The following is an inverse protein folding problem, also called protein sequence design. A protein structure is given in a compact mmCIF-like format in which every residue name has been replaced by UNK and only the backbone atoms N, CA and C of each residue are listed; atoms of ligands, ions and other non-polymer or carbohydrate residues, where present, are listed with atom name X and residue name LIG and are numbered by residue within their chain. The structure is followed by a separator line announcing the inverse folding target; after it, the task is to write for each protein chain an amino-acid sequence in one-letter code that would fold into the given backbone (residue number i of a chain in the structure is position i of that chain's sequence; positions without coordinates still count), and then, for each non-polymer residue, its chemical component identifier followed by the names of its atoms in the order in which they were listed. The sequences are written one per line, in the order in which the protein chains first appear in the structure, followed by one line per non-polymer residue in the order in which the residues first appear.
data_IF_806391492842
#
_entry.id   IF_806391492842
#
_cell.length_a   1.000
_cell.length_b   1.000
_cell.length_c   1.000
_cell.angle_alpha   90.00
_cell.angle_beta   90.00
_cell.angle_gamma   90.00
#
_symmetry.space_group_name_H-M   'P 1'
#
loop_
_entity.id
_entity.type
_entity.pdbx_description
1 polymer ?
#
# COMPACT_ATOMS: atom_id res chain seq x y z
N UNK A 1 12.48 -14.03 -13.73
CA UNK A 1 11.77 -12.71 -13.59
C UNK A 1 12.48 -11.67 -14.08
N UNK A 2 12.39 -11.45 -14.99
CA UNK A 2 13.33 -10.03 -15.64
C UNK A 2 12.86 -8.54 -15.71
N UNK A 3 11.21 -8.81 -16.43
CA UNK A 3 10.71 -7.47 -16.56
C UNK A 3 9.63 -7.13 -15.59
N UNK A 4 9.19 -6.21 -15.28
CA UNK A 4 8.43 -5.54 -14.03
C UNK A 4 7.62 -4.81 -14.96
N UNK A 5 6.63 -4.82 -14.79
CA UNK A 5 5.24 -4.10 -14.74
C UNK A 5 4.41 -3.10 -13.23
N UNK A 6 4.73 -1.86 -13.22
CA UNK A 6 4.29 -0.93 -11.80
C UNK A 6 3.26 -0.27 -12.40
N UNK A 7 2.04 -0.80 -12.23
CA UNK A 7 0.90 0.42 -12.36
C UNK A 7 0.78 1.26 -11.21
N UNK A 8 0.50 2.57 -11.27
CA UNK A 8 0.32 3.23 -10.16
C UNK A 8 1.35 4.02 -10.25
N UNK A 9 2.64 4.01 -11.12
CA UNK A 9 3.77 4.58 -11.26
C UNK A 9 4.38 5.67 -10.88
N UNK A 10 3.32 6.76 -10.35
CA UNK A 10 3.98 8.12 -10.05
C UNK A 10 3.28 7.85 -8.53
N UNK A 11 2.49 7.33 -8.25
CA UNK A 11 1.92 6.82 -6.56
C UNK A 11 3.10 7.18 -5.84
N UNK A 12 2.50 6.81 -4.10
CA UNK A 12 3.48 6.56 -3.05
C UNK A 12 4.37 5.40 -3.43
N UNK A 13 3.73 3.80 -3.16
CA UNK A 13 4.22 2.73 -3.31
C UNK A 13 5.09 2.50 -5.03
N UNK A 14 4.18 3.36 -5.97
CA UNK A 14 5.11 2.86 -7.28
C UNK A 14 6.32 3.29 -7.27
N UNK A 15 6.13 4.76 -7.13
CA UNK A 15 7.52 5.55 -7.19
C UNK A 15 8.77 4.85 -6.51
N UNK A 16 8.27 4.16 -5.24
CA UNK A 16 9.64 3.45 -4.35
C UNK A 16 9.52 1.84 -5.19
N UNK A 17 8.20 1.52 -5.80
CA UNK A 17 8.77 0.09 -6.61
C UNK A 17 9.52 0.38 -7.54
N UNK A 18 9.52 1.53 -8.59
CA UNK A 18 10.23 2.06 -9.95
C UNK A 18 11.81 2.08 -9.47
N UNK A 19 11.64 2.79 -7.86
CA UNK A 19 13.02 3.14 -7.59
C UNK A 19 13.75 1.57 -7.45
N UNK A 20 13.37 0.92 -6.52
CA UNK A 20 13.83 -0.28 -5.96
C UNK A 20 13.72 -1.72 -6.81
N UNK A 21 13.32 -2.21 -7.89
CA UNK A 21 13.39 -2.60 -8.61
C UNK A 21 14.67 -2.53 -10.00
N UNK A 22 14.23 -1.45 -10.71
CA UNK A 22 15.80 -0.89 -11.19
C UNK A 22 17.12 -0.80 -10.23
N UNK A 23 17.14 -0.63 -8.91
CA UNK A 23 18.47 -0.90 -8.11
C UNK A 23 18.33 -2.50 -7.85
N UNK A 24 17.71 -3.18 -8.20
CA UNK A 24 17.53 -4.48 -8.66
C UNK A 24 18.44 -5.08 -9.71
N UNK A 25 18.46 -3.92 -10.84
CA UNK A 25 18.76 -4.48 -12.41
C UNK A 25 17.80 -5.22 -12.88
N UNK A 26 16.35 -5.10 -12.60
CA UNK A 26 15.24 -5.73 -13.28
C UNK A 26 14.94 -4.66 -14.62
N UNK A 27 14.58 -5.30 -15.46
CA UNK A 27 13.44 -3.94 -16.35
C UNK A 27 12.49 -3.86 -16.21
N UNK A 28 12.43 -2.07 -15.67
CA UNK A 28 11.07 -1.66 -15.24
C UNK A 28 10.37 -0.90 -16.26
N UNK A 29 9.04 -1.30 -16.32
CA UNK A 29 8.23 -0.06 -17.12
C UNK A 29 6.81 -0.26 -16.17
N UNK A 30 6.43 1.83 -16.13
CA UNK A 30 5.82 2.83 -15.28
C UNK A 30 4.52 2.90 -16.24
N UNK A 31 3.43 2.82 -15.22
CA UNK A 31 2.02 2.52 -16.08
C UNK A 31 1.48 3.39 -14.93
N UNK A 32 0.68 4.87 -15.60
CA UNK A 32 0.10 5.85 -14.60
C UNK A 32 -0.61 6.60 -15.32
N UNK A 33 -1.79 7.06 -15.26
CA UNK A 33 -2.84 8.50 -15.11
C UNK A 33 -2.01 10.01 -15.23
N UNK A 34 -0.66 10.34 -14.40
CA UNK A 34 0.33 11.22 -15.06
C UNK A 34 1.04 10.98 -15.84
N UNK A 35 1.30 12.36 -16.30
CA UNK A 35 2.06 12.26 -17.33
C UNK A 35 3.65 11.97 -17.28
N UNK A 36 4.24 10.90 -18.05
CA UNK A 36 5.35 9.99 -17.97
C UNK A 36 6.48 11.33 -19.04
N UNK A 37 7.98 10.95 -18.70
CA UNK A 37 8.74 11.71 -19.25
C UNK A 37 9.39 11.28 -20.61
N UNK A 38 8.14 10.62 -21.50
CA UNK A 38 8.51 9.85 -23.15
C UNK A 38 9.18 8.83 -23.19
N UNK A 39 9.70 8.54 -21.95
CA UNK A 39 10.24 7.24 -22.30
C UNK A 39 9.93 5.94 -22.95
N UNK A 40 10.44 5.07 -23.27
CA UNK A 40 9.79 3.86 -23.93
C UNK A 40 9.33 3.00 -22.90
N UNK A 41 9.47 2.51 -22.03
CA UNK A 41 8.99 2.12 -20.27
C UNK A 41 8.02 2.41 -19.82
N UNK A 42 7.31 4.01 -19.99
CA UNK A 42 6.42 4.32 -19.43
C UNK A 42 4.84 4.80 -20.46
N UNK A 43 3.95 3.76 -19.82
CA UNK A 43 2.49 4.09 -20.37
C UNK A 43 1.68 4.62 -19.41
N UNK A 44 1.16 6.11 -20.05
CA UNK A 44 0.44 6.98 -19.62
C UNK A 44 -1.43 6.54 -20.10
N UNK A 45 -2.12 5.97 -18.96
CA UNK A 45 -2.99 5.89 -19.20
C UNK A 45 -4.46 7.07 -19.00
N UNK A 46 -5.39 6.83 -19.61
CA UNK A 46 -6.70 7.42 -19.27
C UNK A 46 -7.69 6.60 -17.24
N UNK A 47 -7.56 7.87 -16.79
CA UNK A 47 -8.47 7.49 -15.48
C UNK A 47 -8.92 7.07 -15.78
N UNK A 48 -10.46 6.75 -16.45
CA UNK A 48 -12.02 6.30 -16.54
C UNK A 48 -11.56 5.08 -17.46
N UNK A 49 -11.24 4.75 -18.38
CA UNK A 49 -11.13 4.13 -19.12
C UNK A 49 -9.62 3.41 -19.73
N UNK A 50 -9.13 2.68 -18.89
CA UNK A 50 -7.24 2.47 -19.39
C UNK A 50 -7.09 0.95 -19.95
N UNK A 51 -6.80 1.06 -21.44
CA UNK A 51 -6.44 0.36 -22.49
C UNK A 51 -5.14 -0.53 -21.90
N UNK A 52 -5.93 -1.27 -20.65
CA UNK A 52 -4.75 -2.53 -19.81
C UNK A 52 -4.34 -3.71 -21.15
N UNK A 53 -5.24 -4.16 -22.04
CA UNK A 53 -4.99 -5.17 -23.35
C UNK A 53 -3.45 -4.60 -23.62
N UNK A 54 -3.70 -3.55 -24.16
CA UNK A 54 -2.66 -2.73 -25.46
C UNK A 54 -1.01 -2.49 -24.44
N UNK A 55 -1.49 -1.89 -23.26
CA UNK A 55 -0.23 -2.49 -21.87
C UNK A 55 0.46 -3.61 -21.46
N UNK A 56 -0.28 -4.51 -21.53
CA UNK A 56 0.09 -6.00 -21.21
C UNK A 56 0.85 -6.71 -22.77
N UNK A 57 0.10 -6.19 -23.93
CA UNK A 57 0.27 -6.80 -25.02
C UNK A 57 2.32 -6.68 -25.47
N UNK A 58 2.17 -4.96 -25.13
CA UNK A 58 3.58 -4.39 -25.37
C UNK A 58 4.52 -4.46 -24.23
N UNK A 59 4.36 -4.32 -23.06
CA UNK A 59 4.99 -4.66 -21.78
C UNK A 59 5.34 -5.92 -22.11
N UNK A 60 4.50 -7.42 -22.16
CA UNK A 60 5.05 -8.47 -21.83
C UNK A 60 5.65 -8.81 -20.19
N UNK A 61 5.19 -8.38 -19.74
CA UNK A 61 6.04 -8.63 -17.84
C UNK A 61 6.45 -9.49 -17.65
N UNK A 62 6.88 -9.73 -16.26
CA UNK A 62 6.63 -11.33 -16.04
C UNK A 62 6.34 -11.27 -14.79
N UNK A 63 5.97 -10.08 -13.94
CA UNK A 63 5.45 -9.36 -12.44
C UNK A 63 4.99 -8.28 -13.06
N UNK A 64 3.56 -8.11 -12.83
CA UNK A 64 2.96 -7.07 -12.73
C UNK A 64 2.60 -6.34 -11.06
N UNK A 65 2.69 -5.00 -10.89
CA UNK A 65 2.26 -4.79 -9.28
C UNK A 65 2.00 -3.76 -9.78
N UNK A 66 0.39 -4.12 -9.29
CA UNK A 66 -0.65 -3.15 -9.12
C UNK A 66 -0.31 -2.03 -7.60
N UNK A 67 0.26 -1.34 -7.78
CA UNK A 67 0.11 0.24 -7.07
C UNK A 67 -1.13 1.06 -6.93
N UNK A 68 -2.12 0.92 -7.87
CA UNK A 68 -2.98 1.27 -8.06
C UNK A 68 -4.02 1.85 -7.63
N UNK A 69 -5.31 2.79 -7.59
CA UNK A 69 -6.19 2.51 -6.67
C UNK A 69 -6.23 3.54 -5.94
N UNK A 70 -7.32 3.97 -5.66
CA UNK A 70 -7.27 4.76 -4.27
C UNK A 70 -7.59 4.21 -2.56
N UNK A 71 -6.51 5.09 -1.93
CA UNK A 71 -6.06 4.23 -0.48
C UNK A 71 -6.71 5.80 -0.02
N UNK A 72 -8.20 6.17 0.68
CA UNK A 72 -8.46 7.10 1.47
C UNK A 72 -10.04 6.44 1.77
N UNK A 73 -9.77 6.78 3.03
CA UNK A 73 -11.29 5.52 3.32
C UNK A 73 -12.18 6.64 3.56
N UNK A 74 -12.16 8.13 3.48
CA UNK A 74 -13.54 9.55 3.82
C UNK A 74 -13.48 9.49 2.47
N UNK A 75 -12.71 9.65 1.56
CA UNK A 75 -12.69 9.29 -0.19
C UNK A 75 -14.07 8.50 -0.20
N UNK A 76 -13.69 7.34 0.39
CA UNK A 76 -14.76 5.62 0.09
C UNK A 76 -15.87 6.12 0.47
N UNK A 77 -16.23 7.06 0.92
CA UNK A 77 -17.33 7.30 1.95
C UNK A 77 -18.19 8.49 1.01
N UNK A 78 -17.09 9.63 0.99
CA UNK A 78 -18.00 10.46 -0.05
C UNK A 78 -18.17 10.51 -1.68
N UNK A 79 -17.06 9.21 -1.96
CA UNK A 79 -17.27 8.64 -3.42
C UNK A 79 -17.23 7.44 -3.96
N UNK A 80 -18.23 6.89 -2.99
CA UNK A 80 -18.26 5.21 -3.35
C UNK A 80 -17.49 4.23 -4.58
N UNK A 81 -18.73 5.21 -5.47
CA UNK A 81 -18.55 4.57 -7.13
C UNK A 81 -17.60 5.00 -7.64
N UNK A 82 -16.97 5.61 -7.53
CA UNK A 82 -15.68 6.02 -7.84
C UNK A 82 -14.49 5.35 -7.13
N UNK A 83 -14.97 5.51 -6.04
CA UNK A 83 -13.35 3.93 -5.07
C UNK A 83 -13.76 2.63 -5.77
N UNK A 84 -15.09 2.01 -5.90
CA UNK A 84 -14.91 0.80 -6.30
C UNK A 84 -14.62 1.02 -7.74
N UNK A 85 -14.53 1.67 -9.16
CA UNK A 85 -14.37 1.75 -10.02
C UNK A 85 -12.79 1.72 -10.22
N UNK A 86 -12.09 2.46 -9.10
CA UNK A 86 -10.73 2.17 -8.96
C UNK A 86 -10.19 1.05 -8.15
N UNK A 87 -10.41 0.53 -7.55
CA UNK A 87 -10.08 -0.80 -6.85
C UNK A 87 -10.60 -1.76 -7.13
N UNK A 88 -11.56 -2.05 -8.05
CA UNK A 88 -12.52 -3.67 -8.24
C UNK A 88 -12.36 -3.66 -9.52
N UNK A 89 -13.11 -2.49 -10.32
CA UNK A 89 -12.63 -2.58 -12.00
C UNK A 89 -12.16 -2.60 -12.75
N UNK A 90 -10.72 -2.49 -12.46
CA UNK A 90 -9.51 -1.86 -12.68
C UNK A 90 -9.09 -3.35 -12.82
N UNK A 91 -9.25 -3.55 -11.09
CA UNK A 91 -8.21 -4.96 -11.04
C UNK A 91 -8.24 -6.07 -12.07
N UNK A 92 -10.52 -6.50 -11.96
CA UNK A 92 -10.97 -7.09 -13.53
C UNK A 92 -10.52 -6.96 -14.56
N UNK A 93 -10.28 -5.35 -15.25
CA UNK A 93 -9.71 -4.97 -16.29
C UNK A 93 -8.20 -5.43 -16.19
N UNK A 94 -7.51 -5.20 -15.45
CA UNK A 94 -5.96 -5.60 -15.94
C UNK A 94 -5.75 -7.44 -15.35
N UNK A 95 -6.43 -8.00 -14.49
CA UNK A 95 -6.77 -9.65 -14.66
C UNK A 95 -7.07 -9.79 -16.28
N UNK A 96 -7.98 -9.63 -16.77
CA UNK A 96 -8.66 -9.94 -18.01
C UNK A 96 -7.43 -9.86 -18.99
N UNK A 97 -6.61 -8.39 -19.12
CA UNK A 97 -5.71 -7.99 -19.72
C UNK A 97 -4.69 -9.48 -19.91
N UNK A 98 -4.58 -9.47 -18.63
CA UNK A 98 -3.31 -10.77 -18.50
C UNK A 98 -3.75 -11.97 -18.85
N UNK A 99 -5.09 -11.77 -18.67
CA UNK A 99 -5.54 -13.56 -19.48
C UNK A 99 -5.57 -13.53 -20.63
N UNK A 100 -5.69 -12.76 -21.44
CA UNK A 100 -5.96 -12.98 -22.74
C UNK A 100 -4.04 -12.80 -23.52
N UNK A 101 -3.35 -11.54 -22.83
CA UNK A 101 -2.46 -11.17 -23.34
C UNK A 101 -1.22 -12.00 -22.78
N UNK A 102 -0.94 -12.10 -21.68
CA UNK A 102 0.24 -12.43 -21.15
C UNK A 102 -0.04 -13.57 -19.84
N UNK A 103 -0.74 -15.11 -19.95
CA UNK A 103 -1.42 -15.35 -18.65
C UNK A 103 0.19 -15.89 -18.14
N UNK A 104 0.86 -15.58 -18.28
CA UNK A 104 1.91 -16.62 -17.50
C UNK A 104 2.70 -15.31 -16.37
N UNK A 105 2.07 -13.96 -16.86
CA UNK A 105 2.56 -12.73 -15.61
C UNK A 105 2.12 -13.25 -14.05
N UNK A 106 2.88 -12.95 -13.49
CA UNK A 106 2.52 -12.94 -11.65
C UNK A 106 1.88 -11.42 -11.58
N UNK A 107 0.93 -11.19 -11.16
CA UNK A 107 -0.36 -10.22 -10.48
C UNK A 107 -0.05 -10.23 -9.18
N UNK A 108 0.69 -9.35 -8.80
CA UNK A 108 0.70 -9.05 -6.83
C UNK A 108 -0.43 -7.74 -7.11
N UNK A 109 -1.61 -7.66 -6.10
CA UNK A 109 -2.44 -6.73 -6.14
C UNK A 109 -2.32 -6.19 -3.97
N UNK A 110 -1.92 -4.91 -4.52
CA UNK A 110 -2.04 -4.25 -2.81
C UNK A 110 -3.52 -3.69 -2.72
N UNK A 111 -3.64 -5.08 -1.57
CA UNK A 111 -4.73 -4.96 -0.82
C UNK A 111 -4.48 -3.97 0.65
N UNK A 112 -5.54 -4.04 1.46
CA UNK A 112 -5.21 -3.06 2.80
C UNK A 112 -5.66 -4.00 3.92
N UNK A 113 -5.11 -4.23 5.20
CA UNK A 113 -5.69 -4.43 6.36
C UNK A 113 -6.91 -3.97 6.86
N UNK A 114 -7.50 -2.83 6.04
CA UNK A 114 -8.86 -2.19 6.08
C UNK A 114 -10.13 -3.45 5.99
N UNK A 115 -9.86 -4.72 5.42
CA UNK A 115 -10.58 -5.82 4.95
C UNK A 115 -11.01 -6.08 6.12
N UNK A 116 -10.18 -6.30 7.44
CA UNK A 116 -10.45 -6.89 8.66
C UNK A 116 -11.42 -6.15 9.56
N UNK A 117 -11.42 -4.49 9.05
CA UNK A 117 -12.06 -3.76 10.25
C UNK A 117 -11.70 -3.89 11.43
N UNK A 118 -12.11 -4.04 12.51
CA UNK A 118 -11.54 -3.89 14.20
C UNK A 118 -11.49 -5.98 13.97
N UNK A 119 -10.40 -6.01 14.02
CA UNK A 119 -9.90 -7.35 14.27
C UNK A 119 -10.06 -7.69 16.08
N UNK A 120 -11.07 -8.58 16.22
CA UNK A 120 -11.11 -8.80 17.72
C UNK A 120 -9.87 -9.77 18.81
N UNK A 121 -8.79 -10.03 17.66
CA UNK A 121 -7.66 -10.77 18.33
C UNK A 121 -6.37 -10.03 17.80
N UNK A 122 -5.37 -10.04 18.18
CA UNK A 122 -4.25 -9.50 17.71
C UNK A 122 -2.76 -10.65 18.44
N UNK A 123 -2.11 -10.72 17.54
CA UNK A 123 -1.88 -9.95 15.90
C UNK A 123 -2.90 -11.03 15.33
N UNK A 124 -3.17 -9.92 13.97
CA UNK A 124 -4.38 -10.96 13.08
C UNK A 124 -3.49 -11.27 11.71
N UNK A 125 -4.35 -12.32 11.56
CA UNK A 125 -3.97 -13.94 10.78
C UNK A 125 -4.52 -13.68 9.27
N UNK A 126 -3.89 -14.37 8.50
CA UNK A 126 -4.79 -13.82 6.92
C UNK A 126 -5.92 -14.88 7.11
N UNK A 127 -6.27 -15.78 7.95
CA UNK A 127 -7.48 -16.43 7.97
C UNK A 127 -8.38 -16.23 9.31
N UNK A 128 -7.89 -14.42 9.41
CA UNK A 128 -9.25 -14.39 10.25
C UNK A 128 -10.04 -13.83 9.78
N UNK A 129 -11.54 -13.38 10.18
CA UNK A 129 -12.54 -12.93 9.61
C UNK A 129 -12.25 -11.65 9.16
N UNK A 130 -13.13 -11.52 7.90
CA UNK A 130 -13.06 -10.49 7.14
C UNK A 130 -14.12 -9.30 7.07
N UNK A 131 -14.49 -8.63 7.95
CA UNK A 131 -15.35 -7.63 8.36
C UNK A 131 -14.97 -6.13 8.35
N UNK A 132 -14.84 -6.08 6.62
CA UNK A 132 -14.30 -4.29 6.69
C UNK A 132 -15.42 -3.13 7.18
N UNK A 133 -15.04 -2.36 7.84
CA UNK A 133 -15.61 -1.17 8.10
C UNK A 133 -15.91 0.24 7.06
N UNK A 134 -15.59 0.30 6.66
CA UNK A 134 -15.46 1.36 4.89
C UNK A 134 -15.94 0.77 3.80
N UNK A 135 -16.21 1.65 2.95
CA UNK A 135 -16.21 1.29 1.20
C UNK A 135 -15.24 0.64 0.77
N UNK A 136 -14.16 1.72 1.53
CA UNK A 136 -13.05 1.44 0.63
C UNK A 136 -12.28 -0.40 1.38
N UNK A 137 -12.61 -0.92 2.65
CA UNK A 137 -12.13 -1.83 3.23
C UNK A 137 -13.19 -3.00 2.10
N UNK A 138 -14.36 -2.56 2.10
CA UNK A 138 -15.26 -3.50 0.77
C UNK A 138 -14.71 -3.75 -0.04
N UNK A 139 -14.05 -2.50 -0.83
CA UNK A 139 -13.55 -2.59 -2.75
C UNK A 139 -12.05 -3.55 -2.86
N UNK A 140 -11.10 -3.68 -1.34
CA UNK A 140 -10.14 -4.38 -1.69
C UNK A 140 -10.47 -5.53 -1.35
N UNK A 141 -11.60 -6.15 -0.22
CA UNK A 141 -11.79 -7.53 -0.13
C UNK A 141 -12.24 -8.29 -1.71
N UNK A 142 -13.34 -7.27 -2.37
CA UNK A 142 -13.82 -7.79 -3.50
C UNK A 142 -12.61 -7.49 -4.39
N UNK A 143 -11.48 -6.84 -4.57
CA UNK A 143 -10.41 -6.99 -5.22
C UNK A 143 -9.47 -8.23 -5.29
N UNK A 144 -9.63 -8.79 -3.86
CA UNK A 144 -8.82 -10.25 -3.34
C UNK A 144 -9.70 -11.07 -3.75
N UNK A 145 -10.68 -10.86 -3.66
CA UNK A 145 -11.85 -12.19 -4.52
C UNK A 145 -11.68 -12.51 -5.96
N UNK A 146 -11.30 -11.17 -6.76
CA UNK A 146 -11.63 -10.97 -8.35
C UNK A 146 -10.37 -11.86 -8.42
N UNK A 147 -9.10 -11.73 -7.48
CA UNK A 147 -7.62 -12.16 -7.75
C UNK A 147 -8.00 -13.64 -7.77
N UNK A 148 -8.33 -14.12 -6.78
CA UNK A 148 -8.76 -15.59 -6.24
C UNK A 148 -9.21 -16.00 -7.70
N UNK A 149 -10.84 -15.86 -7.82
CA UNK A 149 -11.36 -16.29 -8.84
C UNK A 149 -10.64 -16.34 -10.51
N UNK A 150 -9.80 -15.34 -10.81
CA UNK A 150 -9.01 -15.50 -11.68
C UNK A 150 -7.93 -16.74 -11.63
N UNK A 151 -7.21 -16.77 -10.45
CA UNK A 151 -5.97 -17.90 -10.04
C UNK A 151 -7.25 -19.10 -10.21
N UNK A 152 -8.13 -19.72 -9.54
CA UNK A 152 -8.82 -20.83 -9.55
C UNK A 152 -9.32 -21.10 -10.47
N UNK A 153 -9.81 -20.03 -11.67
CA UNK A 153 -10.73 -20.20 -12.68
C UNK A 153 -10.02 -20.50 -14.00
N UNK A 154 -9.18 -19.57 -13.99
CA UNK A 154 -8.46 -19.14 -14.98
C UNK A 154 -6.54 -19.61 -15.32
N UNK A 155 -5.95 -19.95 -13.86
CA UNK A 155 -4.89 -20.67 -13.65
C UNK A 155 -4.36 -18.98 -13.80
N UNK A 156 -4.49 -18.09 -13.54
CA UNK A 156 -3.54 -16.71 -12.95
C UNK A 156 -2.42 -17.02 -12.35
N UNK A 157 -1.44 -16.80 -12.35
CA UNK A 157 -0.69 -16.26 -10.97
C UNK A 157 -1.04 -15.14 -10.27
N UNK A 158 -1.97 -14.96 -9.28
CA UNK A 158 -1.63 -14.03 -8.60
C UNK A 158 -1.55 -14.27 -6.66
N UNK A 159 -1.54 -12.78 -6.07
CA UNK A 159 -1.48 -12.60 -4.52
C UNK A 159 -2.01 -11.67 -4.62
N UNK A 160 -2.52 -11.19 -3.69
CA UNK A 160 -3.13 -10.09 -2.89
C UNK A 160 -2.11 -9.98 -1.63
N UNK A 161 -1.61 -8.37 -1.21
CA UNK A 161 -0.95 -8.20 0.23
C UNK A 161 -2.07 -7.23 0.55
N UNK A 162 -2.38 -8.26 1.80
CA UNK A 162 -2.66 -7.30 3.02
C UNK A 162 -2.10 -6.06 3.75
N UNK A 163 -1.47 -5.03 2.93
CA UNK A 163 -0.69 -4.12 3.32
C UNK A 163 -1.13 -3.28 4.66
N UNK A 164 -0.43 -2.66 5.49
CA UNK A 164 -0.80 -2.20 6.97
C UNK A 164 -0.35 -0.78 6.61
N UNK A 165 -0.02 -0.58 8.04
CA UNK A 165 0.74 0.87 8.30
C UNK A 165 1.20 1.64 7.15
N UNK A 166 1.65 1.46 6.04
CA UNK A 166 2.53 2.37 4.61
C UNK A 166 3.19 3.33 5.47
N UNK A 167 4.29 3.53 5.81
CA UNK A 167 4.81 5.39 5.58
C UNK A 167 6.42 5.36 4.87
N UNK A 168 6.85 6.33 4.79
CA UNK A 168 7.88 6.94 3.63
C UNK A 168 7.97 7.98 3.12
N UNK A 169 9.55 8.09 2.16
CA UNK A 169 9.36 9.30 0.99
C UNK A 169 8.44 9.22 0.26
N UNK A 170 7.70 10.53 0.22
CA UNK A 170 6.32 10.78 -1.18
C UNK A 170 5.27 10.46 -0.27
N UNK A 171 5.02 9.90 0.82
CA UNK A 171 3.59 9.77 1.25
C UNK A 171 2.82 11.22 1.90
N UNK A 172 1.98 11.62 1.34
CA UNK A 172 1.80 13.22 1.43
C UNK A 172 0.46 13.51 2.57
N UNK A 173 -0.11 12.43 2.76
CA UNK A 173 -1.36 12.27 3.46
C UNK A 173 -0.78 11.37 4.86
N UNK A 174 -2.16 11.02 5.51
CA UNK A 174 -1.79 10.17 7.04
C UNK A 174 -1.55 10.81 8.09
N UNK A 175 -1.27 10.21 9.52
CA UNK A 175 -0.90 10.86 10.98
C UNK A 175 0.22 11.37 10.66
N UNK A 176 1.54 11.45 9.84
CA UNK A 176 2.66 11.78 9.94
C UNK A 176 2.89 13.22 8.98
N UNK A 177 2.04 13.13 8.09
CA UNK A 177 2.16 14.36 7.41
C UNK A 177 1.56 15.06 7.70
N UNK A 178 0.20 14.55 8.31
CA UNK A 178 -0.69 15.66 9.01
C UNK A 178 -0.25 16.37 10.45
N UNK A 179 0.92 15.50 10.89
CA UNK A 179 1.53 15.84 12.34
C UNK A 179 2.24 16.94 11.81
N UNK A 180 3.15 17.04 10.56
CA UNK A 180 4.33 17.89 9.70
C UNK A 180 3.45 19.24 9.68
N UNK A 181 2.75 18.90 8.85
CA UNK A 181 1.86 20.71 8.59
C UNK A 181 1.64 21.27 9.65
N UNK A 182 0.98 20.23 11.38
CA UNK A 182 0.95 21.38 12.38
C UNK A 182 1.59 21.59 12.95
N UNK A 183 3.17 20.77 12.30
CA UNK A 183 4.20 21.01 13.60
C UNK A 183 4.79 22.92 13.10
N UNK A 184 4.19 23.22 11.60
CA UNK A 184 4.47 24.53 11.03
C UNK A 184 3.59 25.38 11.65
N UNK A 185 2.17 25.05 12.22
CA UNK A 185 0.66 26.03 12.86
C UNK A 185 1.09 26.71 13.96
N UNK A 186 2.08 26.24 14.58
CA UNK A 186 2.31 26.13 16.24
C UNK A 186 3.16 25.21 17.13
N UNK A 187 2.83 25.61 18.24
CA UNK A 187 3.75 25.21 19.35
C UNK A 187 2.57 23.57 20.07
N UNK A 188 1.57 23.75 19.61
CA UNK A 188 0.21 22.57 20.00
C UNK A 188 -0.42 22.00 18.83
N UNK A 189 -0.35 20.72 19.18
CA UNK A 189 -1.38 19.99 18.35
C UNK A 189 -2.59 19.23 18.54
N UNK A 190 -3.59 19.00 18.25
CA UNK A 190 -4.16 18.28 18.89
C UNK A 190 -4.69 17.26 17.73
N UNK A 191 -4.75 15.68 18.30
CA UNK A 191 -4.87 14.63 17.36
C UNK A 191 -6.33 14.15 17.61
N UNK A 192 -7.34 13.74 16.60
CA UNK A 192 -8.20 12.85 17.29
C UNK A 192 -7.75 10.96 17.99
N UNK A 193 -9.18 10.60 18.30
CA UNK A 193 -8.91 9.51 19.36
C UNK A 193 -7.87 9.74 20.86
N UNK A 194 -8.04 8.75 21.62
CA UNK A 194 -7.52 8.61 22.90
C UNK A 194 -5.46 8.69 22.21
N UNK A 195 -4.85 8.66 21.39
CA UNK A 195 -3.46 7.82 21.32
C UNK A 195 -3.00 6.95 21.58
N UNK A 196 -3.72 6.07 22.27
CA UNK A 196 -4.06 4.29 22.51
C UNK A 196 -4.22 3.48 21.59
N UNK A 197 -5.02 3.93 20.17
CA UNK A 197 -5.29 3.22 19.06
C UNK A 197 -3.97 2.95 18.68
N UNK A 198 -3.55 1.57 18.12
CA UNK A 198 -2.76 1.40 17.08
C UNK A 198 -2.28 0.39 16.14
N UNK A 199 -1.54 0.99 15.36
CA UNK A 199 -1.11 0.81 13.84
C UNK A 199 0.20 -0.38 13.74
N UNK A 200 0.18 -1.06 12.98
CA UNK A 200 1.68 -1.87 12.88
C UNK A 200 2.36 -1.09 11.07
N UNK A 201 3.40 -0.26 11.85
CA UNK A 201 3.77 0.46 10.41
C UNK A 201 4.81 -0.60 10.17
N UNK A 202 4.86 -0.67 8.56
CA UNK A 202 5.80 -0.76 7.53
C UNK A 202 6.19 0.32 6.55
N UNK A 203 7.91 0.78 6.45
CA UNK A 203 8.71 1.06 5.52
C UNK A 203 8.32 0.80 4.63
N UNK A 204 8.22 1.60 3.34
CA UNK A 204 7.84 1.49 1.94
C UNK A 204 8.63 0.93 1.26
N UNK A 205 10.30 1.27 1.16
CA UNK A 205 11.10 -0.02 0.55
C UNK A 205 11.00 -1.44 1.10
N UNK A 206 10.52 -1.22 2.68
CA UNK A 206 10.22 -3.43 3.16
C UNK A 206 9.43 -3.30 2.72
N UNK A 207 8.55 -2.94 2.53
CA UNK A 207 6.46 -3.53 1.54
C UNK A 207 7.18 -3.49 0.11
N UNK A 208 7.41 -2.95 -0.98
CA UNK A 208 8.36 -3.35 -1.96
C UNK A 208 8.79 -4.43 -2.08
N UNK A 209 9.82 -4.76 -0.96
CA UNK A 209 11.07 -5.94 -0.91
C UNK A 209 9.97 -6.90 -0.27
N UNK A 210 8.87 -6.80 0.32
CA UNK A 210 7.65 -8.15 0.28
C UNK A 210 7.11 -8.06 -0.89
N UNK A 211 6.71 -7.42 -1.53
CA UNK A 211 6.21 -7.50 -2.79
C UNK A 211 7.05 -8.59 -3.83
N UNK A 212 8.42 -8.77 -4.22
CA UNK A 212 9.30 -9.16 -4.41
C UNK A 212 9.78 -11.02 -4.07
N UNK A 213 9.63 -10.61 -2.71
CA UNK A 213 9.29 -11.97 -1.97
C UNK A 213 8.64 -12.99 -2.10
N UNK A 214 7.09 -12.19 -2.32
CA UNK A 214 5.85 -12.64 -2.30
C UNK A 214 5.75 -13.43 -4.16
N UNK A 215 6.51 -12.61 -5.05
CA UNK A 215 6.36 -13.11 -6.56
C UNK A 215 6.99 -14.33 -6.48
N UNK A 216 8.35 -14.44 -5.90
CA UNK A 216 9.05 -15.31 -5.69
C UNK A 216 9.03 -16.46 -5.07
N UNK A 217 8.58 -16.31 -4.27
CA UNK A 217 8.19 -17.37 -2.81
C UNK A 217 7.16 -18.09 -2.45
N UNK A 218 5.90 -17.19 -2.64
CA UNK A 218 4.07 -17.73 -2.81
C UNK A 218 4.28 -18.57 -3.93
N UNK A 219 2.64 -19.56 -3.41
CA UNK A 219 2.13 -20.21 -4.14
C UNK A 219 1.11 -19.86 -5.56
N UNK A 220 1.14 -18.42 -5.34
CA UNK A 220 0.55 -17.93 -6.68
C UNK A 220 -0.86 -18.08 -6.79
N UNK A 221 -1.62 -18.72 -5.82
CA UNK A 221 -3.02 -19.10 -6.46
C UNK A 221 -3.51 -18.38 -5.49
N UNK A 222 -4.23 -16.91 -5.84
CA UNK A 222 -5.03 -16.21 -5.62
C UNK A 222 -5.21 -16.21 -3.98
N UNK A 223 -3.68 -16.24 -2.95
CA UNK A 223 -3.97 -16.26 -2.01
C UNK A 223 -3.91 -14.85 -1.22
N UNK A 224 -4.28 -14.62 0.00
CA UNK A 224 -3.29 -13.26 0.55
C UNK A 224 -2.35 -13.30 1.83
N UNK A 225 -1.64 -12.50 2.19
CA UNK A 225 -0.34 -12.35 2.90
C UNK A 225 -0.29 -10.89 3.57
N UNK A 226 -0.56 -10.79 4.70
CA UNK A 226 -0.33 -9.91 5.48
C UNK A 226 1.41 -9.07 4.92
N UNK A 227 1.22 -8.12 4.95
CA UNK A 227 2.16 -7.62 4.84
C UNK A 227 2.62 -5.95 6.06
N UNK A 228 3.17 -6.52 6.98
CA UNK A 228 3.58 -5.30 8.11
C UNK A 228 5.12 -5.99 8.14
N UNK A 229 5.15 -5.29 9.77
CA UNK A 229 6.11 -5.26 10.81
C UNK A 229 6.02 -6.61 12.16
N UNK A 230 4.69 -7.00 12.08
CA UNK A 230 4.23 -7.85 13.39
C UNK A 230 4.57 -7.15 14.89
N UNK A 231 4.91 -5.84 14.97
CA UNK A 231 5.04 -4.64 15.57
C UNK A 231 3.94 -3.50 15.81
N UNK A 232 3.58 -4.35 16.84
CA UNK A 232 1.91 -2.92 17.43
C UNK A 232 2.61 -1.67 17.83
N UNK A 233 2.20 -0.44 17.80
CA UNK A 233 2.71 0.56 17.67
C UNK A 233 1.21 1.73 17.80
N UNK A 234 0.87 2.43 19.57
CA UNK A 234 0.18 3.23 19.64
C UNK A 234 0.44 4.50 18.55
N UNK A 235 -1.20 5.05 18.27
CA UNK A 235 -0.87 6.46 17.72
C UNK A 235 0.38 7.68 18.48
N UNK A 236 -0.15 7.43 19.82
CA UNK A 236 0.40 8.51 20.89
C UNK A 236 2.21 8.18 20.59
N UNK A 237 2.42 6.61 20.66
CA UNK A 237 4.21 6.15 20.35
C UNK A 237 4.67 6.43 19.31
N UNK A 238 3.88 6.56 18.29
CA UNK A 238 4.26 6.71 16.91
C UNK A 238 4.35 8.50 16.71
N UNK A 239 3.58 9.16 16.95
CA UNK A 239 3.30 10.82 17.07
C UNK A 239 4.83 11.26 17.99
N UNK A 240 4.89 10.74 19.50
CA UNK A 240 6.17 10.78 19.69
C UNK A 240 7.35 10.60 19.38
N UNK A 241 7.67 9.43 18.55
CA UNK A 241 8.58 8.91 17.58
C UNK A 241 9.27 10.28 16.46
N UNK A 242 7.65 10.57 15.90
CA UNK A 242 7.99 11.60 14.52
C UNK A 242 8.23 12.72 15.35
N UNK A 243 7.79 13.59 16.46
CA UNK A 243 7.88 14.84 16.83
C UNK A 243 9.80 15.09 17.39
N UNK A 244 9.84 13.72 17.97
CA UNK A 244 11.82 13.85 18.58
C UNK A 244 12.42 13.79 17.39
N UNK A 245 12.66 12.54 16.41
CA UNK A 245 13.03 12.87 14.99
C UNK A 245 12.97 14.35 14.45
N UNK A 246 11.54 15.04 14.34
CA UNK A 246 11.54 16.01 14.07
C UNK A 246 12.77 17.69 14.22
N UNK A 247 13.17 17.20 16.00
CA UNK A 247 13.42 18.18 16.46
C UNK A 247 11.99 19.01 17.15
N UNK A 248 10.86 18.63 16.94
CA UNK A 248 9.97 19.67 17.88
C UNK A 248 9.16 19.62 19.08
N UNK A 249 9.69 20.98 19.41
CA UNK A 249 9.30 20.58 21.32
C UNK A 249 7.78 20.86 21.73
N UNK A 250 7.17 21.38 20.60
CA UNK A 250 5.62 21.81 21.13
C UNK A 250 4.61 20.19 21.59
N UNK A 251 3.98 20.61 21.98
CA UNK A 251 3.00 19.57 22.83
C UNK A 251 1.98 19.06 21.98
N UNK A 252 1.76 17.90 22.22
CA UNK A 252 0.95 17.25 21.15
C UNK A 252 -0.43 16.45 22.63
N UNK A 253 -1.82 16.60 22.26
CA UNK A 253 -3.05 16.52 23.02
C UNK A 253 -3.59 15.94 22.16
N UNK A 254 -4.69 14.79 22.69
CA UNK A 254 -5.56 13.72 22.07
C UNK A 254 -7.16 14.46 22.62
N UNK A 255 -8.10 14.50 21.38
CA UNK A 255 -9.32 15.12 21.54
C UNK A 255 -10.25 14.03 22.15
N UNK A 256 -9.78 12.62 22.44
CA UNK A 256 -10.85 11.66 22.43
C UNK A 256 -12.25 11.26 21.27
N UNK A 257 -12.31 12.15 19.97
CA UNK A 257 -13.40 11.73 19.69
C UNK A 257 -12.14 10.65 18.69
N UNK A 258 -13.39 9.69 18.12
CA UNK A 258 -13.23 8.60 17.19
C UNK A 258 -13.16 8.97 15.52
N UNK A 259 -12.07 8.85 14.68
CA UNK A 259 -12.86 9.13 13.44
C UNK A 259 -13.66 7.51 12.95
N UNK A 260 -14.77 8.00 11.93
CA UNK A 260 -15.25 7.02 11.08
C UNK A 260 -14.55 6.34 10.76
N UNK A 261 -14.71 4.93 10.54
CA UNK A 261 -14.06 4.20 9.66
C UNK A 261 -12.76 3.68 9.85
N UNK A 262 -12.19 4.77 11.34
CA UNK A 262 -10.69 3.57 11.30
C UNK A 262 -11.31 2.38 12.36
N UNK A 263 -10.02 1.65 12.10
CA UNK A 263 -10.34 0.45 13.29
C UNK A 263 -9.45 0.79 14.88
N UNK A 264 -9.73 0.03 15.62
CA UNK A 264 -9.21 0.78 16.84
C UNK A 264 -7.69 0.27 17.03
N UNK A 265 -7.52 -1.54 16.71
CA UNK A 265 -6.12 -1.87 16.67
C UNK A 265 -5.54 -2.72 15.91
N UNK A 266 -4.30 -2.48 15.10
CA UNK A 266 -3.96 -3.25 14.14
C UNK A 266 -2.21 -3.66 14.47
N UNK A 267 -2.19 -4.79 14.69
CA UNK A 267 -0.63 -5.51 14.30
C UNK A 267 -0.68 -7.01 13.82
N UNK A 268 0.05 -7.23 12.93
CA UNK A 268 -0.35 -8.06 11.92
C UNK A 268 0.53 -9.69 12.40
N UNK A 269 -0.18 -10.81 12.37
CA UNK A 269 0.77 -11.83 12.39
C UNK A 269 1.48 -12.19 10.71
N UNK A 270 2.65 -11.98 10.87
CA UNK A 270 3.42 -11.88 9.39
C UNK A 270 4.37 -13.38 9.44
N UNK A 271 3.73 -14.27 10.11
CA UNK A 271 4.32 -15.49 10.03
C UNK A 271 4.61 -16.65 8.90
N UNK A 272 3.43 -15.93 7.97
CA UNK A 272 3.36 -16.53 6.64
C UNK A 272 4.67 -15.66 5.32
N UNK A 273 4.43 -14.60 6.08
CA UNK A 273 5.29 -13.71 5.20
C UNK A 273 7.39 -14.04 5.61
N UNK A 274 7.13 -14.61 6.48
CA UNK A 274 8.66 -14.79 7.64
C UNK A 274 8.70 -15.80 6.85
N UNK A 275 8.22 -17.26 6.71
CA UNK A 275 8.45 -18.30 6.37
C UNK A 275 9.02 -17.97 4.81
N UNK A 276 8.51 -17.61 3.83
CA UNK A 276 9.04 -16.86 2.45
C UNK A 276 10.31 -16.02 2.56
N UNK A 277 10.98 -16.03 3.46
CA UNK A 277 12.14 -15.54 4.42
C UNK A 277 12.18 -14.00 4.44
N UNK A 278 11.45 -13.46 4.46
CA UNK A 278 11.32 -12.26 4.35
C UNK A 278 11.51 -11.42 6.02
N UNK A 279 12.47 -10.42 6.31
CA UNK A 279 12.48 -9.99 7.58
C UNK A 279 12.25 -8.26 7.25
N UNK A 280 11.40 -7.66 8.38
CA UNK A 280 11.31 -6.33 8.20
C UNK A 280 13.36 -5.54 8.35
N UNK A 281 13.35 -4.58 7.70
CA UNK A 281 15.39 -3.80 7.71
C UNK A 281 14.97 -2.52 8.43
N UNK A 282 13.94 -2.09 8.25
CA UNK A 282 13.60 -0.60 8.80
C UNK A 282 12.93 -0.57 10.04
N UNK A 283 13.39 -0.11 10.97
CA UNK A 283 12.82 0.03 12.15
C UNK A 283 11.93 1.23 12.47
N UNK A 284 10.99 1.65 13.08
CA UNK A 284 9.88 2.37 12.77
C UNK A 284 10.98 4.07 13.13
N UNK A 285 11.55 3.91 14.16
CA UNK A 285 13.22 5.14 13.90
C UNK A 285 13.54 5.38 12.74
N UNK A 286 14.22 4.19 12.51
CA UNK A 286 14.92 4.89 11.54
C UNK A 286 14.41 4.81 10.47
N UNK A 287 13.09 4.83 9.67
CA UNK A 287 12.32 4.68 8.61
C UNK A 287 11.84 6.20 8.54
N UNK A 288 11.16 7.07 10.78
CA UNK A 288 11.43 7.95 10.41
C UNK A 288 12.25 9.54 10.31
N UNK A 289 13.83 8.58 10.18
CA UNK A 289 14.49 10.06 9.93
C UNK A 289 14.87 9.85 8.83
N UNK A 290 14.45 9.16 7.66
CA UNK A 290 14.59 8.98 6.05
C UNK A 290 13.39 9.83 5.56
N UNK A 291 12.18 9.69 6.55
CA UNK A 291 11.12 10.25 6.61
C UNK A 291 11.24 11.73 6.29
N UNK A 292 11.66 12.26 7.83
CA UNK A 292 11.96 13.73 8.37
C UNK A 292 13.24 14.35 7.17
N UNK A 293 13.99 13.43 6.91
CA UNK A 293 14.79 13.88 6.00
C UNK A 293 13.91 14.59 4.18
N UNK A 294 12.99 13.73 4.06
CA UNK A 294 12.51 14.08 2.94
C UNK A 294 11.37 15.12 2.84
N UNK A 295 10.73 15.20 4.08
CA UNK A 295 10.03 16.33 4.76
C UNK A 295 10.70 18.11 4.49
N UNK A 296 11.82 17.50 5.08
CA UNK A 296 12.86 18.91 5.00
C UNK A 296 13.58 19.54 3.53
N UNK A 297 13.50 18.56 2.56
CA UNK A 297 13.87 18.66 1.53
C UNK A 297 12.83 19.38 0.84
N UNK A 298 11.39 18.84 0.86
CA UNK A 298 10.09 20.09 0.15
C UNK A 298 10.68 21.28 0.68
N UNK A 299 10.74 21.41 1.81
CA UNK A 299 11.33 23.17 2.22
C UNK A 299 12.25 23.85 1.75
N UNK A 300 12.59 23.69 0.76
CA UNK A 300 13.95 24.29 0.55
C UNK A 300 14.13 24.64 -1.20
N UNK A 301 12.79 23.78 -1.73
CA UNK A 301 11.87 24.33 -3.13
C UNK A 301 11.24 25.79 -2.69
#
# INVERSE_FOLDING_TARGET
MKKILVIGSKGFIGTEAIRYFQSQKYAVAGCDITAGDNSTDYFQVESNEPNYNEIFRQARPDLCLNASGAASVPFSFDDPLIDYQLNVINVFKMLEAIRISNPKTIYINISSAAVYGTPSQLPVSEDADVDPISPYGWHKWQSELACSEYAKLYGLKTCSMRVFSAYGPGLNKQLFWDLHQKTREGNSIELLGTGDESRDYIFVEDLVRASETIAINAKLQGEVINVATGIETTIRNAAKTFIKTLSWDGRISFSGIKRMGDPKNWCADISKLEMMGFKPKCSLKSGMEVYCKWLQSLQQV
#
